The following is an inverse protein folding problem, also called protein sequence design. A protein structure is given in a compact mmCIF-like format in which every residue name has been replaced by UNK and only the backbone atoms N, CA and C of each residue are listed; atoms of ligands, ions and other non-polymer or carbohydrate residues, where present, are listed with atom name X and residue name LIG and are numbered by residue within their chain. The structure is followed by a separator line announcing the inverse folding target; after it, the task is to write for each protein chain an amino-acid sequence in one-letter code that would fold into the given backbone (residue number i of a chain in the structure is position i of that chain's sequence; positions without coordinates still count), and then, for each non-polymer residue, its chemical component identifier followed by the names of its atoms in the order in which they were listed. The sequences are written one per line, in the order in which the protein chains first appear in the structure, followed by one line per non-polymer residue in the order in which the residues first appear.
data_IF_803786957573
#
_entry.id   IF_803786957573
#
_cell.length_a   1.000
_cell.length_b   1.000
_cell.length_c   1.000
_cell.angle_alpha   90.00
_cell.angle_beta   90.00
_cell.angle_gamma   90.00
#
_symmetry.space_group_name_H-M   'P 1'
#
loop_
_entity.id
_entity.type
_entity.pdbx_description
1 polymer ?
#
# COMPACT_ATOMS: atom_id res chain seq x y z
N UNK A 1 -16.21 -14.12 2.87
CA UNK A 1 -17.16 -12.74 2.97
C UNK A 1 -16.78 -11.76 2.21
N UNK A 2 -18.23 -11.86 1.47
CA UNK A 2 -17.95 -10.53 -0.07
C UNK A 2 -18.55 -9.28 0.54
N UNK A 3 -17.64 -8.58 1.10
CA UNK A 3 -18.12 -7.09 1.42
C UNK A 3 -18.30 -6.44 0.05
N UNK A 4 -19.24 -5.52 -0.38
CA UNK A 4 -19.30 -4.44 -1.50
C UNK A 4 -19.35 -3.72 -0.58
N UNK A 5 -18.10 -3.19 -0.91
CA UNK A 5 -17.83 -2.09 -1.35
C UNK A 5 -17.67 -1.24 -2.43
N UNK A 6 -19.46 -0.78 -2.58
CA UNK A 6 -19.71 -0.18 -4.05
C UNK A 6 -18.99 1.59 -3.78
N UNK A 7 -17.93 1.07 -5.15
CA UNK A 7 -16.53 2.42 -4.98
C UNK A 7 -17.51 3.12 -6.25
N UNK A 8 -19.20 3.63 -6.41
CA UNK A 8 -19.27 4.11 -7.73
C UNK A 8 -18.59 5.12 -8.31
N UNK A 9 -18.16 4.33 -9.45
CA UNK A 9 -16.82 4.92 -10.61
C UNK A 9 -18.11 5.15 -11.70
N UNK A 10 -18.50 6.62 -12.09
CA UNK A 10 -19.36 7.04 -13.14
C UNK A 10 -18.38 7.63 -14.08
N UNK A 11 -19.05 6.82 -15.57
CA UNK A 11 -18.07 7.18 -16.64
C UNK A 11 -19.39 7.13 -17.60
N UNK A 12 -19.18 8.62 -17.87
CA UNK A 12 -20.06 9.18 -18.76
C UNK A 12 -19.83 8.81 -20.34
N UNK A 13 -20.52 7.86 -20.97
CA UNK A 13 -20.41 6.90 -22.78
C UNK A 13 -20.67 8.04 -23.41
N UNK A 14 -19.74 9.58 -24.12
CA UNK A 14 -20.19 10.62 -24.68
C UNK A 14 -19.33 9.74 -26.20
N UNK A 15 -20.30 9.83 -27.31
CA UNK A 15 -20.47 9.87 -28.86
C UNK A 15 -19.38 10.79 -29.32
N UNK A 16 -18.01 10.22 -29.88
CA UNK A 16 -16.93 10.74 -30.23
C UNK A 16 -17.49 11.92 -31.61
N UNK A 17 -17.42 13.14 -31.04
CA UNK A 17 -17.08 14.58 -31.99
C UNK A 17 -15.58 14.74 -31.96
N UNK A 18 -14.85 14.63 -32.25
CA UNK A 18 -13.20 14.76 -32.08
C UNK A 18 -13.26 16.85 -32.75
N UNK A 19 -12.59 17.21 -31.45
CA UNK A 19 -12.30 18.80 -31.06
C UNK A 19 -11.57 18.77 -30.57
N UNK A 20 -10.08 19.18 -31.22
CA UNK A 20 -8.88 19.27 -30.22
C UNK A 20 -9.12 20.84 -29.84
N UNK A 21 -9.90 20.75 -28.79
CA UNK A 21 -9.22 22.01 -27.74
C UNK A 21 -9.40 21.60 -26.27
N UNK A 22 -8.55 22.46 -25.29
CA UNK A 22 -8.58 21.79 -23.81
C UNK A 22 -10.27 22.39 -23.56
N UNK A 23 -11.07 21.38 -23.01
CA UNK A 23 -12.53 20.96 -22.63
C UNK A 23 -12.67 21.38 -21.70
N UNK A 24 -13.38 23.12 -20.98
CA UNK A 24 -13.44 23.58 -20.21
C UNK A 24 -14.35 22.42 -18.96
N UNK A 25 -14.29 22.92 -18.02
CA UNK A 25 -15.17 22.02 -16.46
C UNK A 25 -16.67 22.35 -17.33
N UNK A 26 -17.36 21.97 -17.35
CA UNK A 26 -18.98 21.98 -17.95
C UNK A 26 -20.00 21.05 -17.50
N UNK A 27 -20.60 21.69 -16.41
CA UNK A 27 -21.91 21.13 -15.94
C UNK A 27 -23.05 20.34 -17.24
N UNK A 28 -22.93 19.77 -17.51
CA UNK A 28 -24.28 18.78 -18.53
C UNK A 28 -25.50 19.17 -17.60
N UNK A 29 -26.28 19.33 -17.62
CA UNK A 29 -27.58 19.24 -17.77
C UNK A 29 -28.41 18.30 -18.68
N UNK A 30 -28.40 17.11 -18.73
CA UNK A 30 -28.84 15.97 -19.67
C UNK A 30 -29.65 14.90 -18.68
N UNK A 31 -30.95 14.43 -19.95
CA UNK A 31 -31.24 13.43 -18.80
C UNK A 31 -30.77 12.26 -19.60
N UNK A 32 -29.69 11.42 -18.88
CA UNK A 32 -29.00 10.18 -19.62
C UNK A 32 -29.73 8.75 -18.84
N UNK A 33 -29.80 8.21 -19.64
CA UNK A 33 -29.13 6.35 -18.61
C UNK A 33 -27.56 6.91 -18.53
N UNK A 34 -27.79 6.18 -16.97
CA UNK A 34 -26.43 6.11 -16.35
C UNK A 34 -26.36 4.55 -16.41
N UNK A 35 -24.66 4.53 -16.95
CA UNK A 35 -24.53 3.97 -16.73
C UNK A 35 -23.43 3.67 -15.77
N UNK A 36 -23.58 2.69 -14.25
CA UNK A 36 -23.24 2.69 -13.23
C UNK A 36 -22.08 1.44 -13.47
N UNK A 37 -20.64 1.67 -13.52
CA UNK A 37 -20.02 0.72 -13.32
C UNK A 37 -19.20 0.71 -11.57
N UNK A 38 -20.34 -0.91 -11.57
CA UNK A 38 -19.87 -1.19 -10.61
C UNK A 38 -18.46 -1.95 -10.66
N UNK A 39 -17.77 -1.27 -9.56
CA UNK A 39 -16.66 -2.11 -9.27
C UNK A 39 -16.66 -3.16 -8.13
N UNK A 40 -16.96 -4.17 -8.85
CA UNK A 40 -16.63 -5.52 -7.66
C UNK A 40 -15.24 -6.09 -7.08
N UNK A 41 -14.54 -5.55 -5.73
CA UNK A 41 -13.73 -6.29 -5.38
C UNK A 41 -13.77 -7.42 -5.08
N UNK A 42 -12.46 -8.27 -5.57
CA UNK A 42 -12.68 -9.70 -4.69
C UNK A 42 -11.36 -9.83 -4.44
N UNK A 43 -11.43 -9.74 -2.91
CA UNK A 43 -10.08 -10.02 -2.73
C UNK A 43 -9.59 -11.46 -2.66
N UNK A 44 -8.53 -11.71 -2.57
CA UNK A 44 -7.85 -12.75 -3.35
C UNK A 44 -6.57 -13.04 -1.94
N UNK A 45 -7.02 -14.20 -1.69
CA UNK A 45 -5.65 -14.66 -0.56
C UNK A 45 -4.52 -14.50 -1.22
N UNK A 46 -3.29 -14.21 -0.82
CA UNK A 46 -1.99 -14.63 -1.12
C UNK A 46 -1.43 -15.48 -0.08
N UNK A 47 -1.71 -15.87 1.02
CA UNK A 47 -1.14 -16.53 2.20
C UNK A 47 -2.67 -16.95 3.00
N UNK A 48 -3.05 -18.15 3.77
CA UNK A 48 -3.59 -18.22 4.84
C UNK A 48 -3.29 -17.88 6.30
N UNK A 49 -2.35 -17.62 6.28
CA UNK A 49 -1.52 -17.34 7.72
C UNK A 49 -0.37 -16.27 7.35
N UNK A 50 -0.83 -15.25 8.51
CA UNK A 50 0.43 -14.61 8.59
C UNK A 50 0.97 -14.73 10.24
N UNK A 51 2.55 -14.07 10.49
CA UNK A 51 3.15 -14.28 11.13
C UNK A 51 3.89 -12.73 11.63
N UNK A 52 3.67 -12.22 12.36
CA UNK A 52 5.03 -11.09 12.63
C UNK A 52 6.30 -11.32 13.50
N UNK A 53 7.55 -11.34 13.23
CA UNK A 53 8.52 -11.25 14.18
C UNK A 53 8.92 -10.04 14.13
N UNK A 54 9.04 -9.18 15.38
CA UNK A 54 9.58 -7.88 15.69
C UNK A 54 10.43 -7.85 16.51
N UNK A 55 11.73 -7.51 15.79
CA UNK A 55 12.92 -7.00 16.43
C UNK A 55 12.67 -5.81 17.55
N UNK A 56 13.11 -5.78 18.77
CA UNK A 56 13.08 -4.96 19.80
C UNK A 56 14.90 -4.63 20.71
N UNK A 57 15.48 -5.19 19.47
CA UNK A 57 16.77 -5.25 20.24
C UNK A 57 17.37 -3.30 20.18
N UNK A 58 18.91 -3.44 20.70
CA UNK A 58 18.99 -2.24 21.01
C UNK A 58 19.55 -1.18 19.88
N UNK A 59 19.71 -2.02 18.77
CA UNK A 59 20.12 -1.41 17.33
C UNK A 59 18.58 -0.93 16.94
N UNK A 60 17.48 -1.50 17.42
CA UNK A 60 16.30 -1.21 16.91
C UNK A 60 15.78 0.47 17.34
N UNK A 61 16.71 0.68 18.86
CA UNK A 61 16.49 1.99 19.31
C UNK A 61 17.43 3.70 18.27
N UNK A 62 17.85 2.96 17.87
CA UNK A 62 18.72 3.89 16.43
C UNK A 62 17.34 4.83 16.01
N UNK A 63 18.06 6.14 16.03
CA UNK A 63 17.09 7.34 15.25
C UNK A 63 17.00 6.58 13.57
N UNK A 64 15.30 6.66 13.32
CA UNK A 64 14.99 6.68 12.13
C UNK A 64 14.81 8.05 11.28
N UNK A 65 15.64 8.41 10.06
CA UNK A 65 15.52 9.45 9.68
C UNK A 65 14.09 9.94 9.11
N UNK A 66 13.25 9.33 8.43
CA UNK A 66 12.31 9.54 8.25
C UNK A 66 11.30 9.66 9.15
N UNK A 67 11.42 9.63 10.00
CA UNK A 67 10.49 9.83 10.81
C UNK A 67 10.92 10.95 12.10
N UNK A 68 12.03 10.54 12.63
CA UNK A 68 12.80 11.39 13.63
C UNK A 68 12.66 10.66 14.74
N UNK A 69 12.32 9.97 15.00
CA UNK A 69 12.03 8.57 16.24
C UNK A 69 13.01 7.29 15.67
N UNK A 70 12.51 6.69 17.38
CA UNK A 70 13.55 5.40 16.85
C UNK A 70 12.82 4.30 16.14
N UNK A 71 13.88 3.61 15.36
CA UNK A 71 12.83 2.36 14.78
C UNK A 71 12.20 1.43 14.61
N UNK A 72 12.38 1.24 16.12
CA UNK A 72 11.41 0.33 16.54
C UNK A 72 9.76 1.31 16.78
N UNK A 73 9.92 1.92 16.87
CA UNK A 73 8.38 3.20 16.47
C UNK A 73 8.05 3.22 15.60
N UNK A 74 8.84 3.25 14.68
CA UNK A 74 8.30 3.44 13.07
C UNK A 74 7.85 1.94 13.05
N UNK A 75 8.87 0.94 13.06
CA UNK A 75 8.52 -0.73 12.59
C UNK A 75 6.90 -0.76 13.55
N UNK A 76 6.52 -0.31 14.47
CA UNK A 76 5.16 -0.26 15.14
C UNK A 76 4.28 0.69 14.42
N UNK A 77 4.75 1.61 13.55
CA UNK A 77 3.56 2.46 13.46
C UNK A 77 3.14 1.96 12.08
N UNK A 78 4.06 1.15 11.16
CA UNK A 78 4.55 0.56 10.02
C UNK A 78 3.10 -0.70 10.08
N UNK A 79 3.48 -1.40 11.50
CA UNK A 79 2.46 -2.31 11.76
C UNK A 79 1.35 -2.06 11.98
N UNK A 80 0.66 -0.65 12.74
CA UNK A 80 -0.60 -0.27 12.73
C UNK A 80 -1.33 0.06 12.01
N UNK A 81 -0.85 0.85 10.83
CA UNK A 81 -1.00 1.46 9.48
C UNK A 81 -1.87 0.02 8.42
N UNK A 82 -1.14 -1.49 8.56
CA UNK A 82 -1.05 -1.92 8.01
C UNK A 82 -2.26 -2.68 8.36
N UNK A 83 -2.17 -3.44 9.81
CA UNK A 83 -3.25 -3.68 10.41
C UNK A 83 -4.93 -3.06 10.02
N UNK A 84 -4.59 -1.53 9.92
CA UNK A 84 -6.19 -0.82 10.10
C UNK A 84 -6.54 -1.06 8.58
N UNK A 85 -5.37 -1.46 7.47
CA UNK A 85 -6.11 -1.54 6.39
C UNK A 85 -6.39 -3.06 6.08
N UNK A 86 -5.75 -3.86 6.48
CA UNK A 86 -6.33 -5.05 6.53
C UNK A 86 -7.82 -5.83 6.02
N UNK A 87 -8.60 -5.90 5.15
CA UNK A 87 -9.80 -6.86 5.39
C UNK A 87 -9.76 -7.67 6.45
N UNK A 88 -10.71 -7.89 6.65
CA UNK A 88 -11.25 -9.41 7.31
C UNK A 88 -11.61 -10.77 6.10
N UNK A 89 -10.38 -11.68 6.09
CA UNK A 89 -10.48 -12.84 4.83
C UNK A 89 -10.31 -14.09 5.87
N UNK A 90 -10.42 -14.09 7.25
CA UNK A 90 -10.26 -15.27 7.98
C UNK A 90 -8.65 -16.09 8.03
N UNK A 91 -7.71 -15.02 8.05
CA UNK A 91 -6.29 -15.96 8.07
C UNK A 91 -6.64 -16.07 10.03
N UNK A 92 -5.61 -16.75 10.33
CA UNK A 92 -4.49 -17.01 11.12
C UNK A 92 -3.64 -16.21 11.23
N UNK A 93 -3.29 -15.63 12.91
CA UNK A 93 -2.28 -14.39 12.69
C UNK A 93 -1.61 -14.72 13.97
N UNK A 94 -0.42 -14.13 14.13
CA UNK A 94 0.64 -14.49 15.41
C UNK A 94 1.74 -13.38 15.31
N UNK A 95 1.91 -13.04 16.51
CA UNK A 95 2.60 -11.47 16.57
C UNK A 95 3.73 -12.08 17.71
N UNK A 96 4.89 -11.72 17.60
CA UNK A 96 6.08 -12.54 18.50
C UNK A 96 7.08 -11.07 18.67
N UNK A 97 8.16 -11.21 19.72
CA UNK A 97 9.21 -10.60 19.90
C UNK A 97 9.90 -11.52 19.50
N UNK A 98 11.32 -11.30 19.14
CA UNK A 98 12.76 -12.25 19.31
C UNK A 98 13.51 -11.90 20.19
N UNK A 99 13.72 -10.86 20.85
CA UNK A 99 14.86 -9.69 21.19
C UNK A 99 13.76 -8.87 23.08
N UNK A 100 13.61 -10.57 23.82
CA UNK A 100 13.76 -11.69 24.26
C UNK A 100 12.77 -12.23 23.35
N UNK A 101 12.44 -13.56 22.82
CA UNK A 101 10.99 -14.07 22.74
C UNK A 101 9.82 -13.52 23.56
N UNK A 102 8.72 -13.13 22.98
CA UNK A 102 7.42 -13.39 23.71
C UNK A 102 6.67 -13.37 22.70
N UNK A 103 5.11 -14.03 23.26
CA UNK A 103 4.38 -13.81 22.52
C UNK A 103 3.35 -12.78 22.74
N UNK A 104 2.69 -11.51 21.48
CA UNK A 104 2.16 -10.52 21.97
C UNK A 104 0.39 -11.22 21.35
N UNK A 105 0.40 -11.76 20.38
CA UNK A 105 -1.02 -12.59 19.93
C UNK A 105 -0.38 -13.84 19.71
N UNK A 106 -1.05 -15.24 19.84
CA UNK A 106 -0.73 -16.21 20.00
C UNK A 106 -1.17 -16.87 18.50
N UNK A 107 -0.83 -18.01 18.19
CA UNK A 107 -0.90 -18.28 16.61
C UNK A 107 -2.55 -18.28 16.65
N UNK A 108 -3.91 -17.79 15.88
CA UNK A 108 -4.81 -18.48 16.25
C UNK A 108 -5.67 -17.33 15.06
N UNK A 109 -6.95 -17.38 14.87
CA UNK A 109 -7.63 -16.78 13.75
C UNK A 109 -7.63 -15.40 13.88
N UNK A 110 -7.52 -14.48 12.96
CA UNK A 110 -7.17 -13.13 13.04
C UNK A 110 -8.28 -12.05 13.85
N UNK A 111 -8.17 -11.66 14.79
CA UNK A 111 -9.20 -10.46 15.19
C UNK A 111 -8.46 -9.32 15.35
N UNK A 112 -9.23 -8.69 14.20
CA UNK A 112 -8.42 -6.99 14.41
C UNK A 112 -8.82 -6.32 15.28
N UNK A 113 -9.63 -6.23 16.54
CA UNK A 113 -9.43 -5.55 17.74
C UNK A 113 -8.42 -6.09 18.39
N UNK A 114 -8.26 -7.47 18.78
CA UNK A 114 -7.32 -8.11 19.47
C UNK A 114 -6.11 -7.88 19.31
N UNK A 115 -5.78 -8.15 17.69
CA UNK A 115 -4.42 -7.85 17.50
C UNK A 115 -3.88 -6.80 17.24
N UNK A 116 -4.87 -5.81 17.08
CA UNK A 116 -4.48 -4.12 17.12
C UNK A 116 -4.22 -3.67 18.96
N UNK A 117 -4.77 -4.56 19.90
CA UNK A 117 -4.89 -4.08 21.02
C UNK A 117 -2.42 -5.17 21.47
N UNK A 118 -2.56 -5.88 20.95
CA UNK A 118 -1.11 -6.68 20.77
C UNK A 118 -0.44 -5.73 20.41
N UNK A 119 -0.79 -5.34 19.28
CA UNK A 119 0.41 -4.48 18.14
C UNK A 119 0.62 -3.19 19.19
N UNK A 120 -0.12 -2.44 19.66
CA UNK A 120 -0.28 -1.47 20.62
C UNK A 120 0.23 -1.90 21.99
N UNK A 121 1.07 -2.83 22.55
CA UNK A 121 1.51 -3.13 23.27
C UNK A 121 3.05 -3.51 23.23
N UNK A 122 3.30 -3.50 21.80
CA UNK A 122 4.39 -4.09 21.74
C UNK A 122 5.77 -2.84 22.42
N UNK A 123 6.45 -2.91 22.52
CA UNK A 123 7.33 -1.92 23.13
C UNK A 123 8.34 -1.38 22.63
N UNK A 124 8.09 0.00 22.78
CA UNK A 124 8.76 1.10 21.78
C UNK A 124 9.91 2.11 22.50
N UNK A 125 9.64 1.83 23.81
CA UNK A 125 11.06 2.48 24.36
C UNK A 125 11.87 1.18 25.15
N UNK A 126 13.46 1.50 25.55
CA UNK A 126 13.85 0.74 26.54
C UNK A 126 13.25 0.89 27.87
N UNK A 127 12.80 -0.13 28.44
CA UNK A 127 11.71 -0.61 29.72
C UNK A 127 13.18 -0.16 30.66
N UNK A 128 13.26 0.91 31.34
CA UNK A 128 14.60 1.46 32.61
C UNK A 128 14.72 0.70 33.31
N UNK A 129 14.65 -0.48 33.80
CA UNK A 129 14.57 -1.58 34.14
C UNK A 129 15.44 -2.75 34.81
N UNK A 130 15.60 -3.01 33.26
CA UNK A 130 16.22 -5.00 33.15
C UNK A 130 17.67 -5.28 32.30
N UNK A 131 18.14 -5.84 32.17
CA UNK A 131 19.97 -5.97 31.71
C UNK A 131 18.91 -6.37 30.08
N UNK A 132 19.06 -5.09 29.33
CA UNK A 132 18.44 -6.00 28.02
C UNK A 132 19.95 -6.39 27.44
N UNK A 133 19.11 -7.47 27.15
CA UNK A 133 19.32 -8.14 26.12
C UNK A 133 20.28 -7.89 25.35
N UNK A 134 21.84 -8.10 25.24
CA UNK A 134 22.27 -7.04 24.36
C UNK A 134 22.26 -7.47 22.99
N UNK A 135 21.74 -8.71 22.70
CA UNK A 135 21.85 -9.74 21.45
C UNK A 135 20.84 -9.65 21.26
N UNK A 136 20.92 -9.58 19.40
CA UNK A 136 19.79 -9.97 18.50
C UNK A 136 19.73 -11.23 18.43
N UNK A 137 19.51 -12.26 18.46
CA UNK A 137 18.92 -13.32 18.11
C UNK A 137 17.84 -13.66 17.06
N UNK A 138 18.49 -13.11 15.91
CA UNK A 138 17.41 -13.33 15.12
C UNK A 138 17.56 -14.77 14.50
N UNK A 139 18.39 -15.61 14.43
CA UNK A 139 18.44 -17.23 14.06
C UNK A 139 17.35 -18.37 15.16
N UNK A 140 17.68 -17.86 16.48
CA UNK A 140 16.85 -18.33 17.35
C UNK A 140 15.23 -18.12 16.96
N UNK A 141 15.15 -16.90 16.89
CA UNK A 141 13.73 -16.16 16.27
C UNK A 141 13.03 -16.90 15.23
N UNK A 142 13.58 -16.78 14.19
CA UNK A 142 13.66 -17.53 13.13
C UNK A 142 13.05 -19.05 13.23
N UNK A 143 14.28 -19.61 13.82
CA UNK A 143 14.15 -21.40 14.30
C UNK A 143 12.94 -21.67 14.99
N UNK A 144 12.25 -20.50 15.88
CA UNK A 144 11.01 -20.53 16.77
C UNK A 144 10.10 -20.73 16.10
N UNK A 145 9.62 -20.34 14.72
CA UNK A 145 8.77 -20.97 13.97
C UNK A 145 8.60 -21.83 13.53
N UNK A 146 9.75 -22.93 13.24
CA UNK A 146 9.32 -24.48 13.19
C UNK A 146 8.15 -24.67 13.66
N UNK A 147 7.93 -24.83 14.98
CA UNK A 147 7.05 -25.59 15.95
C UNK A 147 5.56 -25.25 15.53
N UNK A 148 5.50 -23.68 15.15
CA UNK A 148 4.21 -23.15 15.30
C UNK A 148 3.86 -23.34 13.53
N UNK A 149 4.46 -23.24 12.60
CA UNK A 149 4.56 -23.44 11.00
C UNK A 149 4.26 -24.67 10.81
N UNK A 150 4.57 -26.29 11.70
CA UNK A 150 4.07 -27.40 11.82
C UNK A 150 2.85 -27.49 12.11
N UNK A 151 1.90 -26.68 12.67
CA UNK A 151 0.62 -26.64 13.05
C UNK A 151 -0.13 -26.27 12.09
N UNK A 152 0.26 -25.64 11.02
CA UNK A 152 -0.49 -24.80 9.77
C UNK A 152 -0.75 -25.50 8.85
N UNK A 153 -1.54 -25.37 8.53
CA UNK A 153 -2.20 -25.17 7.04
C UNK A 153 -2.16 -24.42 5.79
N UNK A 154 -1.43 -24.60 4.77
CA UNK A 154 -1.96 -23.93 3.55
C UNK A 154 -0.45 -22.35 4.03
N UNK A 155 -0.31 -21.62 3.14
CA UNK A 155 1.02 -20.62 2.91
C UNK A 155 0.63 -19.73 4.34
N UNK A 156 2.28 -19.32 4.71
CA UNK A 156 2.13 -18.43 5.39
C UNK A 156 3.31 -17.50 5.35
N UNK A 157 2.86 -16.01 5.28
CA UNK A 157 3.91 -14.93 5.19
C UNK A 157 4.16 -14.32 6.83
N UNK A 158 5.51 -14.56 6.79
CA UNK A 158 6.05 -14.23 8.18
C UNK A 158 6.97 -12.83 7.89
N UNK A 159 6.37 -11.97 8.43
CA UNK A 159 6.82 -10.46 8.48
C UNK A 159 7.74 -10.55 9.68
N UNK A 160 8.81 -10.00 9.14
CA UNK A 160 10.34 -9.76 10.32
C UNK A 160 10.81 -8.22 10.01
N UNK A 161 10.43 -7.60 11.07
CA UNK A 161 10.98 -6.48 11.69
C UNK A 161 12.18 -6.32 12.06
N UNK A 162 13.46 -6.27 11.23
CA UNK A 162 14.48 -5.84 11.76
C UNK A 162 15.53 -5.09 11.35
N UNK A 163 16.97 -4.83 11.58
CA UNK A 163 18.36 -3.92 10.65
C UNK A 163 19.21 -4.87 10.21
N UNK A 164 18.80 -6.29 10.57
CA UNK A 164 19.39 -7.65 9.80
C UNK A 164 21.04 -7.50 10.58
N UNK A 165 20.77 -6.67 12.43
CA UNK A 165 22.35 -7.05 13.16
C UNK A 165 21.83 -8.28 13.77
N UNK A 166 22.48 -8.96 14.13
CA UNK A 166 22.70 -10.05 14.64
C UNK A 166 23.86 -10.99 15.98
N UNK A 167 23.77 -11.80 16.30
CA UNK A 167 24.52 -12.71 17.19
C UNK A 167 23.64 -13.85 17.73
N UNK A 168 25.01 -14.56 17.47
CA UNK A 168 24.87 -16.11 17.79
C UNK A 168 24.84 -16.19 19.56
N UNK A 169 23.97 -16.65 19.95
CA UNK A 169 23.54 -17.19 21.12
C UNK A 169 23.21 -18.29 21.79
N UNK A 170 24.55 -18.66 22.55
CA UNK A 170 23.83 -20.25 23.17
C UNK A 170 22.72 -20.64 23.70
N UNK A 171 22.72 -21.96 23.52
CA UNK A 171 23.42 -23.16 23.28
C UNK A 171 23.88 -23.84 21.82
N UNK A 172 22.43 -23.42 20.82
CA UNK A 172 22.78 -23.83 19.56
C UNK A 172 23.36 -23.06 18.65
N UNK A 173 23.99 -21.58 18.54
CA UNK A 173 24.84 -20.82 17.55
C UNK A 173 24.31 -21.18 16.50
N UNK A 174 23.43 -20.80 16.22
CA UNK A 174 22.49 -21.04 14.74
C UNK A 174 22.75 -19.54 14.01
N UNK A 175 23.46 -20.11 13.06
CA UNK A 175 23.36 -19.02 11.73
C UNK A 175 22.09 -18.63 11.28
N UNK A 176 21.33 -17.56 11.30
CA UNK A 176 20.63 -16.42 10.37
C UNK A 176 19.74 -17.50 9.44
N UNK A 177 21.38 -17.76 8.49
CA UNK A 177 21.13 -18.41 7.09
C UNK A 177 20.57 -20.15 7.31
N UNK A 178 21.33 -20.10 7.96
CA UNK A 178 20.38 -21.75 8.33
C UNK A 178 19.59 -21.96 9.06
N UNK A 179 18.71 -21.18 9.64
CA UNK A 179 17.83 -21.32 10.48
C UNK A 179 16.37 -20.80 9.24
N UNK A 180 16.66 -19.40 8.46
CA UNK A 180 16.05 -19.13 7.08
C UNK A 180 15.71 -20.57 6.23
N UNK A 181 16.65 -21.06 5.77
CA UNK A 181 17.01 -22.66 5.18
C UNK A 181 16.04 -23.72 5.45
N UNK A 182 16.29 -23.80 6.52
CA UNK A 182 15.33 -24.76 7.56
C UNK A 182 13.75 -24.50 7.13
N UNK A 183 13.04 -23.11 7.92
CA UNK A 183 12.29 -22.93 8.13
C UNK A 183 11.47 -22.96 6.20
N UNK A 184 12.54 -22.84 5.37
CA UNK A 184 11.81 -22.26 4.08
C UNK A 184 11.58 -23.64 3.61
N UNK A 185 12.52 -24.86 3.90
CA UNK A 185 12.89 -26.23 3.31
C UNK A 185 11.51 -26.62 4.12
N UNK A 186 11.31 -26.70 5.31
CA UNK A 186 10.24 -27.75 5.49
C UNK A 186 8.93 -27.67 5.53
N UNK A 187 8.31 -25.78 4.96
CA UNK A 187 7.48 -25.08 5.38
C UNK A 187 6.87 -24.41 4.12
N UNK A 188 5.97 -24.01 3.60
CA UNK A 188 5.17 -23.61 2.59
C UNK A 188 5.00 -22.13 3.50
N UNK A 189 6.46 -21.51 2.98
CA UNK A 189 6.67 -20.14 3.52
C UNK A 189 6.97 -18.93 2.67
N UNK A 190 6.76 -17.78 2.99
CA UNK A 190 7.32 -16.81 2.48
C UNK A 190 7.89 -15.77 3.72
N UNK A 191 9.15 -15.60 3.08
CA UNK A 191 10.11 -14.43 4.23
C UNK A 191 9.94 -13.39 3.55
N UNK A 192 9.16 -12.19 4.57
CA UNK A 192 9.30 -10.75 4.27
C UNK A 192 10.07 -10.00 5.23
N UNK A 193 11.38 -9.81 4.81
CA UNK A 193 12.34 -8.57 5.72
C UNK A 193 11.91 -7.38 5.49
N UNK A 194 11.18 -6.49 6.59
CA UNK A 194 10.48 -5.53 7.07
C UNK A 194 12.13 -4.59 7.34
N UNK A 195 12.83 -3.97 6.75
CA UNK A 195 14.35 -3.45 6.47
C UNK A 195 14.76 -2.16 7.20
N UNK A 196 15.21 -2.13 8.40
CA UNK A 196 15.61 -0.62 8.59
C UNK A 196 17.25 -1.10 8.46
N UNK A 197 18.07 -2.07 7.78
CA UNK A 197 19.90 -2.32 7.69
C UNK A 197 19.94 -1.21 7.19
N UNK A 198 21.50 -1.12 7.64
CA UNK A 198 22.18 -0.24 6.52
C UNK A 198 22.78 -1.12 5.54
N UNK A 199 23.08 -0.20 4.50
CA UNK A 199 23.90 -0.65 3.25
C UNK A 199 25.09 -1.65 3.88
N UNK A 200 25.64 -2.91 3.16
CA UNK A 200 26.91 -3.53 3.79
C UNK A 200 26.32 -5.38 4.52
N UNK A 201 26.99 -5.67 5.19
CA UNK A 201 26.77 -6.74 6.01
C UNK A 201 25.57 -7.32 6.49
N UNK A 202 24.97 -6.41 7.00
CA UNK A 202 23.22 -6.82 7.36
C UNK A 202 22.29 -6.93 6.40
N UNK A 203 22.25 -5.67 5.36
CA UNK A 203 21.38 -5.46 4.14
C UNK A 203 21.57 -6.88 3.21
N UNK A 204 22.63 -7.25 3.15
CA UNK A 204 23.56 -8.43 2.57
C UNK A 204 22.90 -9.78 2.99
N UNK A 205 22.95 -10.04 4.61
CA UNK A 205 22.55 -11.62 4.72
C UNK A 205 20.82 -11.60 4.91
N UNK A 206 20.24 -10.34 4.64
CA UNK A 206 18.36 -10.25 4.83
C UNK A 206 18.34 -10.48 3.18
N UNK A 207 18.88 -10.15 2.01
CA UNK A 207 18.70 -10.48 0.48
C UNK A 207 18.75 -11.91 0.40
N UNK A 208 19.92 -12.80 1.06
CA UNK A 208 20.36 -13.74 0.98
C UNK A 208 19.66 -14.78 1.31
N UNK A 209 19.02 -14.50 2.78
CA UNK A 209 17.57 -15.19 2.98
C UNK A 209 16.50 -15.27 2.24
N UNK A 210 16.15 -13.88 2.07
CA UNK A 210 14.96 -13.24 0.87
C UNK A 210 15.41 -14.42 -0.50
N UNK A 211 16.32 -14.69 -0.80
CA UNK A 211 16.83 -15.25 -2.21
C UNK A 211 16.53 -16.88 -2.27
N UNK A 212 16.09 -17.84 -0.78
CA UNK A 212 15.88 -18.90 -0.80
C UNK A 212 14.78 -19.45 -1.13
N UNK A 213 13.63 -18.47 -1.63
CA UNK A 213 12.71 -18.56 -2.71
C UNK A 213 12.23 -17.91 -3.23
N UNK A 214 11.29 -18.22 -4.09
CA UNK A 214 10.56 -16.99 -5.12
C UNK A 214 9.89 -15.88 -4.24
N UNK A 215 9.37 -16.47 -3.41
CA UNK A 215 7.99 -15.23 -2.77
C UNK A 215 8.97 -14.31 -1.57
N UNK A 216 9.65 -14.77 -0.84
CA UNK A 216 10.71 -13.62 -0.34
C UNK A 216 11.36 -12.69 -0.39
N UNK A 217 11.10 -11.70 0.34
CA UNK A 217 11.73 -10.28 -0.32
C UNK A 217 12.20 -9.43 0.95
N UNK A 218 13.20 -9.01 0.74
CA UNK A 218 13.59 -7.60 1.35
C UNK A 218 13.00 -6.57 1.12
N UNK A 219 12.08 -6.06 1.99
CA UNK A 219 11.22 -4.85 1.79
C UNK A 219 11.94 -3.57 3.30
N UNK A 220 12.00 -2.16 2.44
CA UNK A 220 12.97 -1.64 3.12
C UNK A 220 11.82 -0.77 4.10
N UNK A 221 12.12 -0.18 4.99
CA UNK A 221 11.09 0.71 5.99
C UNK A 221 10.50 1.93 5.14
N UNK A 222 11.54 2.63 4.38
CA UNK A 222 10.79 3.73 3.98
C UNK A 222 9.67 3.54 3.10
N UNK A 223 9.71 1.90 1.89
CA UNK A 223 8.75 1.91 1.11
C UNK A 223 7.46 1.48 1.53
N UNK A 224 6.87 0.95 2.84
CA UNK A 224 6.61 0.63 3.45
C UNK A 224 5.78 1.85 4.42
N UNK A 225 6.76 2.60 5.20
CA UNK A 225 6.39 4.00 5.82
C UNK A 225 5.56 5.03 5.16
N UNK A 226 6.06 5.28 3.83
CA UNK A 226 4.92 6.10 3.08
C UNK A 226 4.07 5.78 2.45
N UNK A 227 4.07 4.27 2.11
CA UNK A 227 2.76 3.53 1.49
C UNK A 227 2.55 2.18 1.79
N UNK A 228 1.52 2.46 3.06
CA UNK A 228 1.26 0.96 4.15
C UNK A 228 0.35 -0.22 3.73
N UNK A 229 -0.25 0.28 2.07
CA UNK A 229 -0.98 -0.44 1.03
C UNK A 229 0.11 -1.79 0.73
N UNK A 230 1.45 -1.37 0.02
CA UNK A 230 2.73 -2.47 -0.37
C UNK A 230 2.63 -3.29 0.58
N UNK A 231 2.26 -3.26 1.38
CA UNK A 231 2.36 -3.94 2.70
C UNK A 231 1.50 -5.56 2.51
N UNK A 232 0.37 -5.11 2.52
CA UNK A 232 -1.17 -5.34 2.54
C UNK A 232 -0.94 -6.95 0.80
N UNK A 233 -0.22 -6.23 0.19
CA UNK A 233 -0.45 -7.10 -1.53
C UNK A 233 0.63 -8.40 -0.60
N UNK A 234 1.21 -8.25 -0.03
CA UNK A 234 1.69 -9.96 0.25
C UNK A 234 0.68 -10.78 0.96
N UNK A 235 -0.37 -10.64 1.33
CA UNK A 235 -1.04 -10.92 2.29
C UNK A 235 -2.43 -11.53 0.92
N UNK A 236 -3.16 -10.31 0.42
CA UNK A 236 -3.98 -10.58 -0.89
C UNK A 236 -3.65 -9.50 -1.82
N UNK A 237 -4.32 -10.10 -2.84
CA UNK A 237 -4.38 -8.89 -3.96
C UNK A 237 -6.13 -8.73 -4.33
N UNK A 238 -6.03 -7.56 -4.88
CA UNK A 238 -7.90 -7.01 -5.11
C UNK A 238 -7.79 -7.11 -7.04
N UNK A 239 -8.66 -8.36 -6.81
CA UNK A 239 -8.96 -8.54 -8.36
C UNK A 239 -10.24 -7.65 -8.59
N UNK A 240 -10.04 -6.69 -9.51
CA UNK A 240 -11.43 -5.93 -9.60
C UNK A 240 -12.03 -6.11 -11.24
N UNK A 241 -12.90 -6.79 -10.75
CA UNK A 241 -14.27 -6.69 -12.21
C UNK A 241 -15.13 -5.55 -12.07
N UNK A 242 -15.14 -5.06 -13.43
CA UNK A 242 -15.39 -3.77 -13.84
C UNK A 242 -17.02 -4.47 -14.12
N UNK A 243 -18.37 -4.34 -13.71
CA UNK A 243 -19.28 -4.91 -14.54
C UNK A 243 -20.17 -3.45 -14.50
N UNK A 244 -20.26 -3.61 -15.90
CA UNK A 244 -21.51 -2.46 -16.59
C UNK A 244 -23.00 -2.98 -15.96
N UNK A 245 -23.12 -2.25 -15.01
CA UNK A 245 -24.86 -2.29 -14.66
C UNK A 245 -25.41 -0.81 -15.11
N UNK A 246 -26.34 -1.19 -16.40
CA UNK A 246 -27.11 -0.38 -17.26
C UNK A 246 -28.09 -0.12 -16.13
N UNK A 247 -27.92 0.96 -15.05
CA UNK A 247 -29.72 1.26 -14.86
C UNK A 247 -30.31 2.70 -15.37
N UNK A 248 -31.34 2.20 -15.46
CA UNK A 248 -31.91 3.72 -15.86
C UNK A 248 -32.62 4.46 -14.86
N UNK A 249 -32.16 5.59 -14.13
CA UNK A 249 -32.32 6.84 -13.35
C UNK A 249 -31.70 7.50 -14.20
N UNK A 250 -33.24 8.42 -13.92
CA UNK A 250 -33.39 10.16 -14.61
C UNK A 250 -32.82 10.57 -13.75
N UNK A 251 -31.35 11.15 -14.32
CA UNK A 251 -30.94 11.99 -13.13
C UNK A 251 -30.19 13.38 -13.96
N UNK A 252 -30.57 13.92 -13.43
CA UNK A 252 -30.06 15.79 -13.78
C UNK A 252 -28.73 16.22 -13.66
N UNK A 253 -27.65 16.73 -14.11
CA UNK A 253 -26.39 16.84 -13.71
C UNK A 253 -25.11 16.25 -14.18
N UNK A 254 -24.24 16.04 -14.89
CA UNK A 254 -23.25 15.40 -15.11
C UNK A 254 -21.69 16.57 -14.70
N UNK A 255 -21.20 16.11 -14.19
CA UNK A 255 -19.76 17.13 -14.65
C UNK A 255 -18.45 16.52 -15.42
N UNK A 256 -18.17 17.20 -16.40
CA UNK A 256 -17.25 17.16 -17.20
C UNK A 256 -15.98 17.57 -16.68
N UNK A 257 -15.05 16.82 -16.54
CA UNK A 257 -13.71 17.41 -16.18
C UNK A 257 -12.43 17.23 -16.98
N UNK A 258 -11.74 18.13 -17.75
CA UNK A 258 -10.59 17.32 -18.43
C UNK A 258 -9.65 16.61 -18.04
N UNK A 259 -8.60 16.04 -18.45
CA UNK A 259 -7.62 15.24 -18.11
C UNK A 259 -6.86 16.66 -17.48
N UNK A 260 -5.93 16.37 -16.20
CA UNK A 260 -4.63 16.94 -15.82
C UNK A 260 -3.32 16.42 -16.60
N UNK A 261 -2.67 17.34 -17.54
CA UNK A 261 -1.70 16.61 -18.10
C UNK A 261 -0.13 17.58 -17.29
N UNK A 262 0.58 16.56 -17.40
CA UNK A 262 2.14 16.71 -16.71
C UNK A 262 3.16 17.04 -17.89
N UNK A 263 4.20 17.44 -17.53
CA UNK A 263 5.70 17.59 -18.37
C UNK A 263 5.99 15.75 -17.76
N UNK A 264 7.31 15.77 -18.91
CA UNK A 264 7.79 14.82 -18.50
C UNK A 264 8.83 14.54 -17.06
N UNK A 265 8.75 13.61 -16.57
CA UNK A 265 9.19 13.52 -15.17
C UNK A 265 8.74 14.21 -14.19
N UNK A 266 7.43 14.86 -14.59
CA UNK A 266 7.32 16.64 -13.83
C UNK A 266 5.78 15.63 -12.78
N UNK A 267 5.69 16.09 -11.77
CA UNK A 267 4.19 16.22 -11.18
C UNK A 267 3.46 17.25 -10.50
N UNK A 268 4.07 18.48 -11.03
CA UNK A 268 3.68 19.81 -10.53
C UNK A 268 2.65 20.54 -11.45
N UNK A 269 0.98 20.71 -10.65
CA UNK A 269 0.03 21.01 -11.33
C UNK A 269 0.18 22.61 -12.77
N UNK A 270 0.31 22.05 -13.78
CA UNK A 270 0.44 23.18 -14.24
C UNK A 270 -0.40 24.51 -14.22
N UNK A 271 -0.06 25.58 -14.36
CA UNK A 271 -0.74 26.87 -14.77
C UNK A 271 -2.20 27.02 -14.72
N UNK A 272 -2.05 26.78 -15.96
CA UNK A 272 -3.40 25.81 -16.76
C UNK A 272 -4.69 25.46 -16.68
N UNK A 273 -4.09 24.74 -15.65
CA UNK A 273 -4.98 23.65 -15.01
C UNK A 273 -6.25 23.90 -14.21
N UNK A 274 -5.39 24.96 -13.17
CA UNK A 274 -5.76 25.73 -11.49
C UNK A 274 -6.81 26.37 -12.05
N UNK A 275 -7.67 27.01 -13.08
CA UNK A 275 -9.11 27.66 -12.95
C UNK A 275 -9.76 26.44 -13.38
N UNK A 276 -9.86 25.27 -13.88
CA UNK A 276 -10.84 24.20 -13.75
C UNK A 276 -10.44 23.64 -12.37
N UNK A 277 -9.41 23.04 -11.97
CA UNK A 277 -9.62 22.63 -10.61
C UNK A 277 -9.96 23.75 -9.72
N UNK A 278 -10.19 24.94 -9.48
CA UNK A 278 -10.54 25.86 -8.89
C UNK A 278 -12.63 25.94 -8.93
N UNK A 279 -12.99 25.58 -10.06
CA UNK A 279 -14.12 25.60 -10.25
C UNK A 279 -14.76 24.07 -9.61
N UNK A 280 -13.59 23.00 -9.85
CA UNK A 280 -14.09 21.57 -9.66
C UNK A 280 -14.11 21.86 -7.45
N UNK A 281 -13.23 22.67 -7.40
CA UNK A 281 -12.95 22.42 -5.42
C UNK A 281 -14.24 23.58 -5.07
N UNK A 282 -14.58 24.60 -6.06
CA UNK A 282 -15.63 25.19 -5.70
C UNK A 282 -17.62 24.32 -5.65
N UNK A 283 -17.41 23.27 -6.70
CA UNK A 283 -18.15 22.13 -7.16
C UNK A 283 -18.14 21.56 -5.74
N UNK A 284 -16.93 21.19 -5.50
CA UNK A 284 -17.03 19.72 -4.46
C UNK A 284 -17.72 20.39 -2.96
N UNK A 285 -17.35 21.57 -2.86
CA UNK A 285 -17.15 22.78 -1.70
C UNK A 285 -19.24 22.49 -1.23
N UNK A 286 -19.43 22.97 -2.72
CA UNK A 286 -20.69 23.14 -2.32
C UNK A 286 -21.96 21.92 -2.48
N UNK A 287 -21.03 20.96 -2.54
CA UNK A 287 -21.72 19.45 -2.54
C UNK A 287 -21.04 18.36 -1.82
N UNK A 288 -21.45 18.76 -0.46
CA UNK A 288 -20.91 17.52 0.49
C UNK A 288 -20.52 15.95 0.46
N UNK A 289 -21.77 15.80 -0.62
CA UNK A 289 -21.87 14.82 -0.67
C UNK A 289 -21.58 14.22 -2.09
N UNK A 290 -21.02 14.97 -3.22
CA UNK A 290 -20.22 14.64 -4.07
C UNK A 290 -18.74 13.83 -3.59
N UNK A 291 -18.21 12.85 -4.22
CA UNK A 291 -16.81 12.60 -4.43
C UNK A 291 -16.07 12.44 -5.66
N UNK A 292 -15.12 12.60 -5.76
CA UNK A 292 -13.89 12.35 -7.05
C UNK A 292 -13.20 11.36 -6.42
N UNK A 293 -12.86 10.87 -7.48
CA UNK A 293 -12.23 9.98 -7.85
C UNK A 293 -11.04 10.29 -9.04
N UNK A 294 -9.38 10.25 -8.91
CA UNK A 294 -8.92 10.90 -9.19
C UNK A 294 -7.72 9.51 -9.51
N UNK A 295 -7.38 9.22 -10.77
CA UNK A 295 -6.47 8.26 -11.74
C UNK A 295 -4.77 8.68 -11.97
N UNK A 296 -4.29 8.70 -11.89
CA UNK A 296 -2.82 9.13 -12.48
C UNK A 296 -2.25 7.51 -13.01
N UNK A 297 -1.23 8.12 -14.42
CA UNK A 297 -1.11 8.10 -15.60
C UNK A 297 0.38 7.98 -15.42
N UNK A 298 1.24 7.48 -16.30
CA UNK A 298 2.33 7.93 -16.95
C UNK A 298 2.59 7.59 -18.48
N UNK A 299 3.55 8.09 -19.42
CA UNK A 299 3.82 7.34 -20.58
C UNK A 299 4.42 6.14 -20.33
N UNK A 300 5.07 5.53 -21.50
CA UNK A 300 5.57 4.30 -21.10
C UNK A 300 7.35 4.26 -21.04
N UNK A 301 7.86 5.62 -20.65
CA UNK A 301 9.17 5.50 -20.62
C UNK A 301 9.36 5.55 -19.10
N UNK A 302 10.70 4.80 -19.09
CA UNK A 302 11.30 4.13 -18.44
C UNK A 302 10.22 3.00 -17.25
N UNK A 303 10.72 2.39 -15.90
CA UNK A 303 10.80 1.12 -15.35
C UNK A 303 9.43 1.23 -14.44
N UNK A 304 8.92 0.03 -14.61
CA UNK A 304 7.33 0.13 -13.78
C UNK A 304 7.43 0.43 -11.98
N UNK A 305 8.71 0.38 -11.50
CA UNK A 305 9.12 0.94 -9.95
C UNK A 305 9.86 2.75 -10.49
N UNK A 306 9.82 2.91 -11.18
CA UNK A 306 9.75 4.62 -11.69
C UNK A 306 8.38 5.16 -12.01
N UNK A 307 8.10 4.26 -13.12
CA UNK A 307 6.34 5.02 -13.13
C UNK A 307 5.34 4.91 -12.00
N UNK A 308 5.21 3.71 -11.48
CA UNK A 308 3.93 3.59 -10.33
C UNK A 308 4.08 4.97 -9.28
N UNK A 309 5.43 4.82 -8.53
CA UNK A 309 5.64 6.31 -7.89
C UNK A 309 5.15 7.33 -8.23
N UNK A 310 5.84 7.76 -10.00
CA UNK A 310 5.70 9.24 -10.02
C UNK A 310 4.29 9.15 -10.62
N UNK A 311 3.26 8.53 -10.92
CA UNK A 311 1.72 8.44 -11.34
C UNK A 311 1.39 8.91 -9.59
N UNK A 312 1.39 8.29 -8.35
CA UNK A 312 0.99 8.26 -7.34
C UNK A 312 1.20 9.85 -7.33
N UNK A 313 2.52 10.30 -7.26
CA UNK A 313 2.74 11.61 -7.13
C UNK A 313 2.22 13.16 -7.97
N UNK A 314 1.35 12.35 -9.09
CA UNK A 314 1.07 13.42 -9.98
C UNK A 314 -0.59 13.25 -9.49
N UNK A 315 -1.18 12.30 -8.88
CA UNK A 315 -2.47 12.21 -8.26
C UNK A 315 -2.51 12.99 -7.03
N UNK A 316 -1.24 12.85 -6.32
CA UNK A 316 -0.75 13.47 -4.92
C UNK A 316 -1.24 14.77 -5.23
N UNK A 317 -0.23 15.52 -5.79
CA UNK A 317 -0.08 16.77 -6.79
C UNK A 317 -1.25 17.71 -6.87
N UNK A 318 -2.58 16.77 -7.58
CA UNK A 318 -3.78 17.40 -7.81
C UNK A 318 -5.11 17.20 -6.22
N UNK A 319 -4.98 16.46 -5.87
CA UNK A 319 -5.26 16.33 -4.31
C UNK A 319 -4.83 17.32 -3.22
N UNK A 320 -3.71 17.62 -3.42
CA UNK A 320 -3.15 18.68 -2.45
C UNK A 320 -3.62 19.86 -3.07
N UNK A 321 -3.45 20.45 -4.02
CA UNK A 321 -4.06 21.62 -4.52
C UNK A 321 -5.57 21.70 -4.60
N UNK A 322 -6.30 20.83 -4.56
CA UNK A 322 -7.88 20.83 -4.24
C UNK A 322 -7.82 20.37 -2.39
N UNK A 323 -7.33 20.01 -1.59
CA UNK A 323 -7.34 20.34 -0.25
C UNK A 323 -6.52 21.67 0.27
N UNK A 324 -5.85 22.58 -0.54
CA UNK A 324 -5.44 24.32 -0.36
C UNK A 324 -6.81 24.62 -1.13
N UNK A 325 -7.36 24.52 -1.58
CA UNK A 325 -8.88 24.94 -2.10
C UNK A 325 -10.00 24.95 -1.45
N UNK A 326 -9.80 23.97 -0.17
CA UNK A 326 -10.88 23.98 1.38
C UNK A 326 -11.71 22.39 0.67
N UNK A 327 -11.30 21.54 0.05
CA UNK A 327 -11.96 20.61 -0.65
C UNK A 327 -11.81 19.34 0.64
N UNK A 328 -12.55 18.30 0.84
CA UNK A 328 -12.14 17.47 2.22
C UNK A 328 -11.49 16.37 1.54
N UNK A 329 -10.37 15.69 2.49
CA UNK A 329 -10.04 14.58 2.28
C UNK A 329 -10.71 13.63 2.01
N UNK A 330 -11.65 13.58 2.53
CA UNK A 330 -12.81 12.25 2.73
C UNK A 330 -13.80 12.19 1.08
N UNK A 331 -13.37 13.79 0.70
CA UNK A 331 -13.99 13.36 -0.76
C UNK A 331 -13.37 13.25 -1.73
N UNK A 332 -12.32 12.57 -1.41
CA UNK A 332 -11.21 12.55 -2.35
C UNK A 332 -10.67 10.92 -2.39
N UNK A 333 -10.85 10.38 -3.57
CA UNK A 333 -10.30 8.65 -3.94
C UNK A 333 -8.68 8.91 -4.66
N UNK A 334 -8.16 8.58 -4.15
CA UNK A 334 -6.42 8.25 -5.42
C UNK A 334 -6.05 6.81 -5.42
N UNK A 335 -5.95 6.64 -6.95
CA UNK A 335 -5.90 5.78 -7.68
C UNK A 335 -4.32 5.94 -8.15
N UNK A 336 -3.51 5.03 -8.60
CA UNK A 336 -2.34 5.17 -9.61
C UNK A 336 -2.16 3.79 -10.38
N UNK A 337 -1.65 3.90 -11.75
CA UNK A 337 -1.82 2.74 -12.39
C UNK A 337 -0.21 2.67 -13.03
N UNK A 338 0.35 3.58 -12.80
CA UNK A 338 1.54 3.66 -13.48
C UNK A 338 1.73 3.92 -15.02
N UNK A 339 2.17 3.21 -15.96
CA UNK A 339 2.39 3.33 -17.46
C UNK A 339 1.08 2.32 -17.76
N UNK A 340 0.46 1.61 -17.30
CA UNK A 340 -0.65 0.95 -17.94
C UNK A 340 -1.76 1.76 -18.30
N UNK A 341 -2.76 1.50 -19.13
CA UNK A 341 -3.86 1.68 -19.81
C UNK A 341 -3.71 3.08 -20.43
N UNK A 342 -2.71 3.33 -21.57
CA UNK A 342 -2.55 4.21 -22.58
C UNK A 342 -3.53 5.02 -23.36
N UNK A 343 -3.80 5.48 -23.46
CA UNK A 343 -5.00 6.63 -24.31
C UNK A 343 -4.61 7.48 -25.54
N UNK A 344 -3.16 6.73 -25.77
CA UNK A 344 -2.52 7.52 -27.31
C UNK A 344 -1.66 6.76 -26.76
N UNK A 345 -0.42 7.11 -28.50
CA UNK A 345 0.19 6.11 -29.05
C UNK A 345 2.03 6.75 -28.36
N UNK A 346 2.21 5.21 -27.51
CA UNK A 346 3.76 5.75 -26.60
C UNK A 346 4.98 6.03 -27.69
N UNK A 347 4.52 6.04 -29.06
CA UNK A 347 5.81 6.12 -30.12
C UNK A 347 5.99 7.21 -30.31
N UNK A 348 4.87 8.16 -30.35
CA UNK A 348 4.94 9.49 -30.87
C UNK A 348 5.49 10.45 -29.53
N UNK A 349 5.62 11.66 -29.56
CA UNK A 349 5.71 12.66 -28.08
C UNK A 349 4.57 12.94 -28.34
N UNK A 350 3.43 13.05 -29.09
CA UNK A 350 2.36 13.73 -28.69
C UNK A 350 1.70 12.95 -27.90
N UNK A 351 1.24 11.42 -28.73
CA UNK A 351 0.49 10.70 -27.50
C UNK A 351 1.05 10.47 -26.14
N UNK A 352 2.48 10.41 -25.89
CA UNK A 352 3.23 10.06 -24.32
C UNK A 352 3.01 11.59 -23.92
N UNK A 353 2.62 12.42 -24.46
CA UNK A 353 2.40 13.47 -23.29
C UNK A 353 0.50 13.30 -22.97
N UNK A 354 -0.44 12.77 -24.02
CA UNK A 354 -1.95 12.40 -23.52
C UNK A 354 -1.61 11.90 -22.77
N UNK A 355 -0.86 10.79 -22.38
CA UNK A 355 -0.66 10.07 -21.43
C UNK A 355 -0.41 9.79 -20.03
N UNK A 356 0.81 11.25 -20.39
CA UNK A 356 1.02 11.66 -18.91
C UNK A 356 0.02 12.77 -18.15
N UNK A 357 -1.26 11.83 -17.44
CA UNK A 357 -2.16 12.49 -17.12
C UNK A 357 -2.57 12.02 -15.99
N UNK A 358 -3.69 12.71 -14.79
CA UNK A 358 -4.59 12.12 -14.20
C UNK A 358 -5.67 12.50 -14.33
N UNK A 359 -6.40 11.58 -14.92
CA UNK A 359 -8.60 11.40 -14.79
C UNK A 359 -8.86 11.70 -13.65
N UNK A 360 -9.92 12.79 -13.66
CA UNK A 360 -10.70 12.73 -12.83
C UNK A 360 -12.24 12.58 -13.22
N UNK A 361 -13.69 11.67 -12.12
CA UNK A 361 -14.46 11.54 -12.11
C UNK A 361 -14.93 12.21 -10.85
N UNK A 362 -15.88 12.57 -11.19
CA UNK A 362 -16.93 13.27 -10.12
C UNK A 362 -18.10 12.47 -9.95
N UNK A 363 -18.30 11.69 -8.46
CA UNK A 363 -19.63 10.88 -8.63
C UNK A 363 -20.29 11.12 -7.30
N UNK A 364 -21.70 10.72 -6.53
CA UNK A 364 -22.04 10.98 -5.13
C UNK A 364 -23.00 12.46 -5.23
N UNK A 365 -23.49 12.49 -6.50
CA UNK A 365 -24.51 13.61 -6.51
C UNK A 365 -25.82 13.00 -6.12
#
# INVERSE_FOLDING_TARGET
MKRKTAVTAFFLSLLFIAVSSVSAFEIIEEKDIVEEVVVKENFIKQADNFIVLFDTSRSMAETYPASGGQKVEAAREILRQQNAILPDLGWNAGLYTFTPWKEYYAMAPYDKPTYTQAVDSLPTTRSSGGIVQQTTPLADGIDRLNPILAKLSGRTAVFIFTDGTYQRVAPKKLWPMDAARDVVQNHDVCLYFISSAKPGKPQKLLEDMAALNACSRVIPFDDIYRNPVYGAGFLYVVDSTKEIVTTTETRIAGVKMPNVHFEFGKYDVLPEYKPELNKMADFLKNNPKANVVMAGFTDSVGSEEYNLPLSQRRVESVANYLEQQGVSADQMALLWYGKTNPIADNSTPEGRAKNRRVEIAVGGM
#
